data_IF_964141997989
#
_entry.id   IF_964141997989
#
_cell.length_a   1.000
_cell.length_b   1.000
_cell.length_c   1.000
_cell.angle_alpha   90.00
_cell.angle_beta   90.00
_cell.angle_gamma   90.00
#
_symmetry.space_group_name_H-M   'P 1'
#
loop_
_entity.id
_entity.type
_entity.pdbx_description
1 polymer ?
#
# COMPACT_ATOMS: atom_id res chain seq x y z
N UNK A 1 -17.93 -1.93 -0.87
CA UNK A 1 -17.44 -1.51 0.53
C UNK A 1 -16.74 -2.38 0.72
N UNK A 2 -15.34 -1.94 1.70
CA UNK A 2 -14.02 -2.93 1.40
C UNK A 2 -14.52 -3.34 2.98
N UNK A 3 -14.08 -4.49 3.64
CA UNK A 3 -14.16 -5.02 4.84
C UNK A 3 -13.08 -4.74 5.53
N UNK A 4 -12.96 -4.65 6.60
CA UNK A 4 -11.47 -4.12 7.72
C UNK A 4 -11.18 -5.90 8.16
N UNK A 5 -9.71 -6.22 8.04
CA UNK A 5 -9.48 -7.54 8.12
C UNK A 5 -8.29 -7.14 9.44
N UNK A 6 -8.72 -8.59 10.05
CA UNK A 6 -7.85 -8.60 11.54
C UNK A 6 -6.70 -9.74 11.09
N UNK A 7 -5.66 -9.88 12.20
CA UNK A 7 -4.20 -10.32 11.69
C UNK A 7 -5.10 -12.02 11.52
N UNK A 8 -5.45 -12.76 11.93
CA UNK A 8 -6.18 -13.81 11.80
C UNK A 8 -6.85 -14.06 10.49
N UNK A 9 -7.84 -12.87 9.85
CA UNK A 9 -8.44 -13.14 9.01
C UNK A 9 -7.60 -13.52 7.81
N UNK A 10 -6.64 -12.83 7.54
CA UNK A 10 -5.04 -12.91 6.83
C UNK A 10 -5.31 -14.48 6.52
N UNK A 11 -5.38 -15.24 7.06
CA UNK A 11 -5.04 -16.74 6.89
C UNK A 11 -5.93 -17.59 6.10
N UNK A 12 -7.37 -16.45 6.28
CA UNK A 12 -8.65 -17.32 5.78
C UNK A 12 -8.68 -16.53 4.26
N UNK A 13 -8.34 -15.62 4.03
CA UNK A 13 -8.43 -14.96 3.00
C UNK A 13 -8.39 -16.17 1.14
N UNK A 14 -9.03 -15.78 0.02
CA UNK A 14 -8.40 -16.25 -0.92
C UNK A 14 -7.27 -16.18 -1.46
N UNK A 15 -6.61 -16.84 -1.89
CA UNK A 15 -5.16 -16.97 -2.05
C UNK A 15 -5.23 -15.97 -3.53
N UNK A 16 -6.01 -14.86 -3.90
CA UNK A 16 -6.27 -13.96 -4.81
C UNK A 16 -6.82 -12.93 -4.54
N UNK A 17 -6.55 -12.00 -4.79
CA UNK A 17 -7.63 -10.47 -4.05
C UNK A 17 -6.65 -9.23 -4.10
N UNK A 18 -7.18 -8.63 -4.20
CA UNK A 18 -6.29 -6.70 -4.41
C UNK A 18 -6.68 -6.44 -3.14
N UNK A 19 -6.00 -5.42 -2.71
CA UNK A 19 -5.55 -4.68 -1.17
C UNK A 19 -5.04 -3.47 -1.68
N UNK A 20 -5.64 -2.61 -0.47
CA UNK A 20 -5.11 -0.82 -0.70
C UNK A 20 -5.09 -0.53 0.55
N UNK A 21 -4.10 0.14 0.66
CA UNK A 21 -3.52 0.93 1.41
C UNK A 21 -3.39 2.76 1.51
N UNK A 22 -3.41 3.11 2.75
CA UNK A 22 -3.30 4.82 2.50
C UNK A 22 -2.11 5.34 3.05
N UNK A 23 -1.56 5.84 2.16
CA UNK A 23 0.10 6.68 2.49
C UNK A 23 0.08 8.16 2.63
N UNK A 24 0.45 8.59 3.74
CA UNK A 24 0.93 10.02 3.53
C UNK A 24 1.80 10.06 3.51
N UNK A 25 2.51 10.75 2.26
CA UNK A 25 4.00 10.58 1.79
C UNK A 25 3.81 12.28 1.18
N UNK A 26 5.14 13.48 1.70
CA UNK A 26 5.51 14.54 0.79
C UNK A 26 5.70 14.29 -0.89
N UNK A 27 4.63 15.19 -1.31
CA UNK A 27 4.24 15.65 -2.87
C UNK A 27 5.81 14.98 -3.91
N UNK A 28 6.57 16.09 -3.31
CA UNK A 28 7.85 15.57 -4.16
C UNK A 28 8.48 14.48 -4.04
N UNK A 29 8.29 13.66 -2.94
CA UNK A 29 8.75 11.97 -2.60
C UNK A 29 7.57 10.69 -3.56
N UNK A 30 6.46 11.46 -4.19
CA UNK A 30 5.46 10.39 -4.58
C UNK A 30 6.17 9.94 -5.85
N UNK A 31 6.77 10.49 -6.29
CA UNK A 31 7.34 9.94 -8.08
C UNK A 31 8.29 9.03 -7.74
N UNK A 32 9.02 9.00 -6.67
CA UNK A 32 9.91 8.24 -6.02
C UNK A 32 9.21 6.59 -5.34
N UNK A 33 9.04 7.19 -4.34
CA UNK A 33 7.50 5.96 -4.04
C UNK A 33 6.94 5.35 -5.06
N UNK A 34 6.30 6.05 -6.24
CA UNK A 34 5.92 5.26 -6.87
C UNK A 34 7.13 4.35 -7.96
N UNK A 35 7.99 4.76 -8.29
CA UNK A 35 9.03 4.30 -9.14
C UNK A 35 9.79 3.06 -8.46
N UNK A 36 9.93 3.10 -6.63
CA UNK A 36 9.83 1.80 -6.26
C UNK A 36 9.14 0.68 -5.86
N UNK A 37 7.90 1.28 -5.87
CA UNK A 37 6.67 0.34 -5.78
C UNK A 37 6.47 -0.93 -6.97
N UNK A 38 6.77 0.38 -8.21
CA UNK A 38 6.35 -0.45 -9.38
C UNK A 38 7.82 -1.32 -10.50
N UNK A 39 8.71 -0.95 -9.61
CA UNK A 39 9.83 -1.49 -10.20
C UNK A 39 10.41 -3.20 -8.68
N UNK A 40 10.07 -2.72 -7.77
CA UNK A 40 10.32 -3.72 -7.19
C UNK A 40 9.60 -5.36 -7.52
N UNK A 41 10.13 -6.32 -8.02
CA UNK A 41 9.07 -7.23 -8.56
C UNK A 41 7.60 -7.10 -8.91
N UNK A 42 6.89 -5.99 -9.61
CA UNK A 42 5.66 -5.15 -9.52
C UNK A 42 4.78 -5.30 -8.39
N UNK A 43 5.63 -4.79 -7.22
CA UNK A 43 5.08 -5.15 -6.04
C UNK A 43 3.36 -4.85 -6.19
N UNK A 44 3.15 -3.56 -6.58
CA UNK A 44 1.55 -2.77 -6.99
C UNK A 44 1.89 -1.31 -7.76
N UNK A 45 0.63 -0.43 -7.52
CA UNK A 45 1.05 0.89 -8.51
C UNK A 45 0.09 1.74 -7.46
N UNK A 46 1.04 2.82 -7.22
CA UNK A 46 0.40 3.79 -6.86
C UNK A 46 -1.04 4.85 -7.14
N UNK A 47 -1.89 5.09 -6.88
CA UNK A 47 -2.50 6.35 -7.10
C UNK A 47 -2.95 7.67 -6.33
N UNK A 48 -3.27 9.04 -6.72
CA UNK A 48 -3.54 9.73 -5.97
C UNK A 48 -4.97 9.97 -6.68
N UNK A 49 -5.69 9.38 -7.02
CA UNK A 49 -7.45 9.23 -7.45
C UNK A 49 -8.11 9.14 -5.68
N UNK A 50 -8.79 9.79 -5.53
CA UNK A 50 -9.25 9.86 -4.60
C UNK A 50 -8.75 8.79 -2.93
N UNK A 51 -7.50 9.95 -3.21
CA UNK A 51 -6.92 10.03 -1.81
C UNK A 51 -7.00 11.45 -1.45
N UNK A 52 -6.92 11.75 -0.09
CA UNK A 52 -7.01 12.85 0.70
C UNK A 52 -6.13 13.80 0.37
N UNK A 53 -5.94 15.17 0.41
CA UNK A 53 -4.72 15.58 0.14
C UNK A 53 -3.51 15.56 1.11
N UNK A 54 -2.33 15.41 0.43
CA UNK A 54 -0.92 14.63 0.69
C UNK A 54 -0.89 13.52 1.13
N UNK A 55 -1.85 12.58 0.57
CA UNK A 55 -2.42 11.40 0.57
C UNK A 55 -2.01 10.51 -0.74
N UNK A 56 -1.24 8.86 -0.85
CA UNK A 56 -1.77 8.42 -2.20
C UNK A 56 -2.26 7.04 -1.28
N UNK A 57 -3.00 6.40 -2.49
CA UNK A 57 -3.37 4.65 -2.54
C UNK A 57 -2.32 3.97 -3.03
N UNK A 58 -1.68 2.88 -2.22
CA UNK A 58 -1.06 1.90 -2.88
C UNK A 58 -1.66 0.42 -3.12
N UNK A 59 -2.11 0.25 -4.15
CA UNK A 59 -2.83 -0.91 -4.98
C UNK A 59 -1.56 -1.96 -5.07
N UNK A 60 -1.99 -3.19 -4.29
CA UNK A 60 -1.22 -4.94 -4.75
C UNK A 60 -2.15 -5.73 -4.71
N UNK A 61 -1.47 -6.53 -5.27
CA UNK A 61 -2.13 -8.35 -4.41
C UNK A 61 -1.87 -8.49 -3.24
N UNK A 62 -3.09 -9.08 -2.50
CA UNK A 62 -3.23 -9.45 -0.93
C UNK A 62 -1.62 -10.33 -0.82
N UNK A 63 -1.51 -11.66 -1.96
CA UNK A 63 -0.35 -12.06 -1.34
C UNK A 63 1.17 -11.57 -1.18
N UNK A 64 1.37 -10.37 -1.75
CA UNK A 64 2.45 -9.25 -1.52
C UNK A 64 1.99 -8.59 -0.42
N UNK A 65 1.35 -8.52 0.55
CA UNK A 65 1.06 -7.84 2.00
C UNK A 65 2.41 -7.78 2.94
N UNK A 66 3.28 -8.31 2.87
CA UNK A 66 4.42 -8.88 3.76
C UNK A 66 5.37 -7.92 2.98
N UNK A 67 5.76 -7.88 1.82
CA UNK A 67 6.46 -7.46 0.93
C UNK A 67 6.36 -6.14 0.80
N UNK A 68 5.08 -5.72 0.53
CA UNK A 68 4.71 -4.24 0.85
C UNK A 68 5.17 -3.92 1.96
N UNK A 69 4.90 -4.36 2.99
CA UNK A 69 5.15 -3.50 4.45
C UNK A 69 6.56 -3.74 4.72
N UNK A 70 7.23 -4.37 4.00
CA UNK A 70 8.97 -4.85 3.99
C UNK A 70 9.53 -3.49 3.44
N UNK A 71 8.92 -3.27 2.30
CA UNK A 71 9.20 -2.26 1.27
C UNK A 71 8.96 -0.87 2.02
N UNK A 72 8.23 -0.78 2.34
CA UNK A 72 7.67 0.57 2.99
C UNK A 72 8.05 0.96 4.28
N UNK A 73 8.79 -0.24 5.04
CA UNK A 73 9.43 -0.01 6.33
C UNK A 73 11.24 0.54 6.33
N UNK A 74 11.81 -0.22 4.74
CA UNK A 74 12.70 0.52 4.35
C UNK A 74 12.68 2.03 4.16
N UNK A 75 11.63 2.34 3.56
CA UNK A 75 11.45 3.59 2.67
C UNK A 75 11.17 4.74 3.76
N UNK A 76 10.35 4.25 4.81
CA UNK A 76 10.62 5.01 5.88
C UNK A 76 11.76 6.12 6.21
N UNK A 77 13.04 5.11 6.24
CA UNK A 77 14.43 5.67 6.90
C UNK A 77 15.08 6.72 5.54
N UNK A 78 14.50 6.76 4.05
CA UNK A 78 14.82 7.33 3.61
C UNK A 78 13.83 8.63 2.79
N UNK A 79 12.32 8.34 3.08
CA UNK A 79 11.38 9.35 3.13
C UNK A 79 11.21 9.99 4.13
N UNK A 80 11.45 10.79 4.73
CA UNK A 80 10.22 12.15 5.50
C UNK A 80 9.52 12.04 5.51
N UNK A 81 8.89 12.04 6.89
CA UNK A 81 6.98 11.85 6.84
C UNK A 81 6.23 10.83 6.03
N UNK A 82 7.06 9.78 5.87
CA UNK A 82 5.90 8.58 5.42
C UNK A 82 5.41 7.79 6.18
N UNK A 83 4.28 7.71 6.37
CA UNK A 83 3.63 7.29 7.53
C UNK A 83 2.78 6.00 6.38
N UNK A 84 2.27 5.13 7.32
CA UNK A 84 1.22 4.20 6.90
C UNK A 84 -0.15 4.97 7.99
N UNK A 85 -0.97 5.25 7.06
CA UNK A 85 -2.22 6.11 7.36
C UNK A 85 -3.68 5.56 8.38
N UNK A 86 -3.88 4.74 7.02
CA UNK A 86 -4.99 3.28 7.06
C UNK A 86 -5.38 1.85 7.32
N UNK A 87 -5.78 1.81 7.73
CA UNK A 87 -5.71 0.00 7.31
C UNK A 87 -5.54 -0.46 6.00
N UNK A 88 -5.37 -2.41 6.35
CA UNK A 88 -5.19 -2.80 4.72
C UNK A 88 -6.79 -2.88 4.90
N UNK A 89 -7.44 -2.58 3.07
CA UNK A 89 -8.89 -2.81 2.72
C UNK A 89 -8.51 -3.99 1.66
N UNK A 90 -9.20 -4.73 1.77
CA UNK A 90 -9.36 -6.05 0.63
C UNK A 90 -10.25 -5.37 -0.83
N UNK A 91 -10.03 -5.36 -0.96
CA UNK A 91 -10.87 -5.22 -2.35
C UNK A 91 -11.48 -6.42 -3.13
N UNK A 92 -13.01 -6.53 -3.22
CA UNK A 92 -13.84 -7.92 -4.12
C UNK A 92 -13.57 -7.64 -5.01
N UNK A 93 -13.58 -8.67 -6.04
CA UNK A 93 -13.62 -8.86 -7.38
C UNK A 93 -15.21 -8.46 -7.89
#
# INVERSE_FOLDING_TARGET
MGKMLQRDDLMMLPKKGFCKLLLSVPEPEIFYLSAIIDGYDNLGYIRKEDAPQDHVWVYFPLDMVSDVYEVLTLLKSEIDDLETVGELILMEE
#
